data_IF_055340084734
#
_entry.id   IF_055340084734
#
_cell.length_a   1.000
_cell.length_b   1.000
_cell.length_c   1.000
_cell.angle_alpha   90.00
_cell.angle_beta   90.00
_cell.angle_gamma   90.00
#
_symmetry.space_group_name_H-M   'P 1'
#
loop_
_entity.id
_entity.type
_entity.pdbx_description
1 polymer ?
#
# COMPACT_ATOMS: atom_id res chain seq x y z
N UNK A 1 7.67 2.12 -0.92
CA UNK A 1 7.69 1.29 -2.50
C UNK A 1 9.39 1.85 -3.27
N UNK A 2 9.14 2.71 -3.21
CA UNK A 2 10.57 3.32 -3.72
C UNK A 2 11.96 3.20 -3.03
N UNK A 3 11.53 2.67 -1.65
CA UNK A 3 13.30 2.38 -0.72
C UNK A 3 14.32 2.18 -1.15
N UNK A 4 13.93 1.11 -1.72
CA UNK A 4 15.09 0.19 -2.91
C UNK A 4 15.12 0.31 -4.35
N UNK A 5 14.39 0.86 -4.66
CA UNK A 5 14.13 1.90 -6.08
C UNK A 5 15.14 3.33 -6.24
N UNK A 6 14.63 4.21 -5.36
CA UNK A 6 15.77 5.24 -5.54
C UNK A 6 16.68 5.32 -5.59
N UNK A 7 17.56 4.52 -4.58
CA UNK A 7 19.14 4.83 -4.93
C UNK A 7 19.24 4.06 -6.04
N UNK A 8 19.05 3.16 -6.66
CA UNK A 8 19.70 2.54 -7.56
C UNK A 8 19.28 3.66 -8.94
N UNK A 9 18.65 3.79 -8.78
CA UNK A 9 17.87 5.07 -9.71
C UNK A 9 19.18 6.26 -9.34
N UNK A 10 19.05 6.86 -8.42
CA UNK A 10 19.64 7.96 -8.27
C UNK A 10 21.53 7.90 -8.55
N UNK A 11 22.21 6.19 -8.46
CA UNK A 11 23.05 5.65 -8.47
C UNK A 11 23.61 5.93 -10.05
N UNK A 12 22.29 5.67 -10.96
CA UNK A 12 22.52 5.44 -12.53
C UNK A 12 22.21 6.96 -13.08
N UNK A 13 21.33 7.85 -12.59
CA UNK A 13 21.20 9.11 -13.11
C UNK A 13 22.63 9.71 -12.87
N UNK A 14 23.60 9.62 -11.81
CA UNK A 14 24.78 10.12 -11.37
C UNK A 14 25.81 10.12 -12.43
N UNK A 15 25.63 8.15 -13.40
CA UNK A 15 26.57 7.97 -13.90
C UNK A 15 26.13 8.51 -15.56
N UNK A 16 24.83 8.83 -15.81
CA UNK A 16 24.25 8.82 -16.81
C UNK A 16 24.11 10.61 -17.73
N UNK A 17 24.01 11.29 -16.96
CA UNK A 17 23.30 12.55 -16.25
C UNK A 17 22.22 12.30 -16.74
N UNK A 18 21.05 11.47 -16.44
CA UNK A 18 19.88 11.96 -16.49
C UNK A 18 19.34 12.23 -15.07
N UNK A 19 17.89 12.60 -15.69
CA UNK A 19 17.58 13.49 -14.25
C UNK A 19 16.47 12.54 -14.37
N UNK A 20 15.96 12.13 -12.86
CA UNK A 20 15.08 11.48 -12.04
C UNK A 20 13.27 12.29 -12.17
N UNK A 21 12.08 11.98 -12.52
CA UNK A 21 10.56 12.68 -12.58
C UNK A 21 10.23 11.66 -12.17
N UNK A 22 9.03 12.30 -10.97
CA UNK A 22 8.48 11.50 -10.03
C UNK A 22 6.72 11.52 -10.66
N UNK A 23 6.09 10.57 -10.64
CA UNK A 23 4.59 10.63 -11.25
C UNK A 23 4.89 11.20 -12.53
N UNK A 24 5.40 11.06 -13.45
CA UNK A 24 5.46 11.87 -14.61
C UNK A 24 4.40 11.61 -16.01
N UNK A 25 3.73 12.47 -15.51
CA UNK A 25 2.54 12.51 -16.87
C UNK A 25 3.15 11.96 -18.20
N UNK A 26 2.31 10.89 -19.05
CA UNK A 26 1.65 10.86 -20.49
C UNK A 26 0.31 11.22 -20.47
N UNK A 27 0.04 11.65 -21.31
CA UNK A 27 -0.99 12.22 -21.97
C UNK A 27 -1.59 10.92 -23.24
N UNK A 28 -2.78 10.57 -22.27
CA UNK A 28 -3.19 8.98 -23.05
C UNK A 28 -4.53 9.87 -23.53
N UNK A 29 -4.47 10.20 -24.53
CA UNK A 29 -5.68 10.62 -25.31
C UNK A 29 -6.36 11.83 -24.82
N UNK A 30 -7.79 12.23 -25.37
CA UNK A 30 -8.56 13.62 -24.54
C UNK A 30 -8.92 13.34 -23.07
N UNK A 31 -9.18 12.25 -22.02
CA UNK A 31 -9.50 12.23 -21.08
C UNK A 31 -8.76 11.52 -20.30
N UNK A 32 -7.84 10.64 -20.46
CA UNK A 32 -7.34 9.86 -19.59
C UNK A 32 -5.50 10.32 -19.14
N UNK A 33 -5.49 11.05 -17.55
CA UNK A 33 -4.07 10.47 -16.55
C UNK A 33 -4.00 9.23 -16.73
N UNK A 34 -2.58 8.72 -17.23
CA UNK A 34 -1.13 7.81 -17.09
C UNK A 34 -0.12 8.61 -16.27
N UNK A 35 0.25 8.41 -15.42
CA UNK A 35 1.37 8.51 -14.79
C UNK A 35 2.54 7.01 -14.82
N UNK A 36 3.55 7.16 -15.31
CA UNK A 36 4.43 6.40 -14.67
C UNK A 36 4.96 7.15 -13.07
N UNK A 37 5.27 5.96 -12.80
CA UNK A 37 5.78 6.39 -10.82
C UNK A 37 7.42 7.21 -11.25
N UNK A 38 8.42 6.63 -12.10
CA UNK A 38 10.09 7.39 -12.15
C UNK A 38 9.65 7.46 -13.76
N UNK A 39 10.22 8.68 -14.28
CA UNK A 39 11.01 9.16 -15.36
C UNK A 39 12.21 9.41 -15.46
N UNK A 40 13.45 8.86 -16.09
CA UNK A 40 14.00 9.24 -16.31
C UNK A 40 14.41 10.35 -17.54
N UNK A 41 15.01 11.38 -17.69
CA UNK A 41 14.92 12.21 -18.78
C UNK A 41 16.38 12.87 -18.87
N UNK A 42 16.60 13.22 -20.41
CA UNK A 42 17.28 14.00 -21.00
C UNK A 42 16.90 14.90 -21.67
N UNK A 43 17.21 15.93 -21.46
CA UNK A 43 16.70 16.93 -21.84
C UNK A 43 15.26 17.69 -22.46
N UNK A 44 14.18 17.21 -21.38
CA UNK A 44 12.95 17.32 -21.59
C UNK A 44 12.02 15.86 -22.23
N UNK A 45 13.56 14.74 -22.77
CA UNK A 45 12.83 13.52 -23.58
C UNK A 45 12.85 12.53 -22.28
N UNK A 46 11.96 11.57 -21.97
CA UNK A 46 12.04 10.55 -21.29
C UNK A 46 12.64 9.24 -21.61
N UNK A 47 13.65 8.87 -20.97
CA UNK A 47 14.36 7.40 -21.41
C UNK A 47 14.13 6.62 -21.36
N UNK A 48 13.91 6.14 -19.78
CA UNK A 48 13.88 5.34 -19.00
C UNK A 48 12.18 5.64 -18.44
N UNK A 49 11.37 4.32 -18.58
CA UNK A 49 10.06 5.02 -17.59
C UNK A 49 10.63 3.12 -17.11
N UNK A 50 9.49 3.90 -15.28
CA UNK A 50 9.77 2.94 -14.36
C UNK A 50 8.59 3.04 -13.49
N UNK A 51 8.14 1.59 -13.67
CA UNK A 51 6.68 1.40 -13.07
C UNK A 51 6.86 0.24 -11.48
N UNK A 52 6.73 1.21 -10.78
CA UNK A 52 7.00 0.62 -9.21
C UNK A 52 5.96 0.08 -8.37
N UNK A 53 6.49 -1.46 -7.94
CA UNK A 53 5.55 -2.30 -7.63
C UNK A 53 5.41 -2.83 -6.00
N UNK A 54 4.77 -2.92 -5.13
CA UNK A 54 5.01 -3.40 -3.97
C UNK A 54 5.63 -4.46 -3.64
N UNK A 55 6.39 -4.41 -3.05
CA UNK A 55 7.42 -5.62 -2.72
C UNK A 55 6.81 -7.65 -2.96
N UNK A 56 5.42 -7.34 -2.47
CA UNK A 56 4.32 -8.53 -2.81
C UNK A 56 3.93 -8.87 -4.11
N UNK A 57 3.66 -7.95 -4.68
CA UNK A 57 3.19 -7.84 -6.09
C UNK A 57 4.31 -8.65 -6.95
N UNK A 58 3.03 -9.64 -7.74
CA UNK A 58 3.68 -9.99 -9.05
C UNK A 58 4.07 -9.21 -9.89
N UNK A 59 5.11 -9.35 -10.84
CA UNK A 59 5.73 -8.36 -12.09
C UNK A 59 5.05 -9.22 -13.21
N UNK A 60 4.92 -7.71 -14.20
CA UNK A 60 4.98 -8.10 -15.30
C UNK A 60 5.28 -6.64 -16.29
N UNK A 61 5.74 -6.97 -17.16
CA UNK A 61 6.13 -6.24 -18.27
C UNK A 61 4.97 -5.61 -19.05
N UNK A 62 4.07 -6.13 -19.17
CA UNK A 62 2.67 -5.48 -19.30
C UNK A 62 2.18 -4.36 -18.95
N UNK A 63 3.09 -3.93 -17.30
CA UNK A 63 2.57 -3.14 -16.24
C UNK A 63 3.24 -1.82 -17.07
N UNK A 64 4.00 -1.26 -18.12
CA UNK A 64 5.00 -0.49 -18.21
C UNK A 64 4.71 -0.28 -19.92
N UNK A 65 4.15 -1.23 -20.57
CA UNK A 65 3.86 -1.36 -21.89
C UNK A 65 3.23 -0.14 -22.14
N UNK A 66 1.98 0.33 -21.51
CA UNK A 66 0.82 1.20 -21.90
C UNK A 66 2.32 2.73 -22.01
N UNK A 67 2.82 2.93 -20.98
CA UNK A 67 3.94 4.25 -21.37
C UNK A 67 4.50 4.64 -22.12
N UNK A 68 5.32 3.15 -22.75
CA UNK A 68 6.20 3.74 -24.07
C UNK A 68 5.99 4.09 -25.15
N UNK A 69 6.62 4.54 -25.94
CA UNK A 69 6.87 5.32 -27.14
C UNK A 69 7.88 4.28 -28.48
N UNK A 70 8.12 4.95 -28.98
CA UNK A 70 9.48 4.26 -29.86
C UNK A 70 10.29 5.03 -29.63
N UNK A 71 11.69 4.29 -28.74
CA UNK A 71 13.01 4.69 -28.47
C UNK A 71 12.95 4.80 -26.53
N UNK A 72 11.66 4.44 -26.51
CA UNK A 72 11.75 4.59 -24.88
C UNK A 72 12.15 3.09 -24.33
N UNK A 73 12.57 3.22 -23.18
CA UNK A 73 12.81 1.84 -22.60
C UNK A 73 12.30 1.84 -20.99
N UNK A 74 11.46 0.48 -20.87
CA UNK A 74 10.65 0.19 -19.59
C UNK A 74 11.27 -0.66 -18.52
N UNK A 75 11.10 -0.23 -17.54
CA UNK A 75 11.38 -1.19 -16.24
C UNK A 75 9.55 -1.30 -15.36
N UNK A 76 9.70 -2.82 -14.93
CA UNK A 76 8.76 -2.84 -13.77
C UNK A 76 9.87 -3.71 -12.58
N UNK A 77 9.72 -2.88 -11.49
CA UNK A 77 10.20 -3.43 -10.51
C UNK A 77 8.97 -3.12 -8.86
N UNK A 78 9.84 -4.30 -8.28
CA UNK A 78 9.64 -4.23 -6.56
C UNK A 78 10.46 -3.82 -5.46
N UNK A 79 11.74 -3.44 -6.49
CA UNK A 79 13.04 -3.32 -5.80
C UNK A 79 14.04 -4.44 -5.81
N UNK A 80 13.53 -5.62 -5.40
CA UNK A 80 13.94 -6.46 -5.48
C UNK A 80 14.49 -7.51 -6.60
N UNK A 81 13.80 -8.06 -7.41
CA UNK A 81 13.51 -7.94 -8.49
C UNK A 81 12.76 -6.81 -9.85
N UNK A 82 14.11 -6.74 -10.65
CA UNK A 82 13.87 -5.70 -12.07
C UNK A 82 13.39 -6.50 -13.17
N UNK A 83 12.36 -5.95 -13.66
CA UNK A 83 12.28 -6.56 -15.31
C UNK A 83 12.16 -5.60 -16.19
N UNK A 84 13.43 -5.36 -17.11
CA UNK A 84 13.70 -4.76 -18.13
C UNK A 84 12.76 -4.69 -19.51
N UNK A 85 12.24 -3.77 -20.35
CA UNK A 85 11.34 -4.24 -21.30
C UNK A 85 11.87 -3.14 -22.43
N UNK A 86 12.33 -3.57 -23.27
CA UNK A 86 13.06 -2.52 -24.71
C UNK A 86 12.23 -3.19 -26.62
N UNK A 87 11.57 -2.63 -26.68
CA UNK A 87 11.18 -3.47 -28.36
C UNK A 87 10.53 -4.66 -27.89
N UNK A 88 9.83 -4.87 -27.09
CA UNK A 88 8.82 -6.36 -27.24
C UNK A 88 9.22 -7.06 -26.76
N UNK A 89 10.99 -7.02 -26.27
CA UNK A 89 11.56 -8.27 -25.53
C UNK A 89 12.16 -7.49 -23.87
N UNK A 90 11.48 -8.30 -22.96
CA UNK A 90 12.33 -8.35 -21.91
C UNK A 90 13.12 -9.29 -21.29
N UNK A 91 13.84 -9.22 -20.14
CA UNK A 91 14.96 -9.36 -19.13
C UNK A 91 14.94 -9.29 -17.89
N UNK A 92 15.15 -10.25 -17.32
CA UNK A 92 14.99 -10.40 -15.98
C UNK A 92 16.10 -10.08 -14.49
N UNK A 93 16.85 -9.15 -13.89
CA UNK A 93 17.93 -9.39 -13.25
C UNK A 93 16.82 -8.95 -11.77
N UNK A 94 17.51 -9.80 -10.73
CA UNK A 94 17.32 -10.05 -9.28
C UNK A 94 17.35 -11.78 -8.78
N UNK A 95 17.03 -11.87 -7.66
CA UNK A 95 16.59 -11.22 -6.98
C UNK A 95 17.97 -10.42 -5.95
N UNK A 96 17.74 -8.98 -5.85
CA UNK A 96 19.11 -8.34 -5.65
C UNK A 96 19.62 -8.57 -3.99
N UNK A 97 18.34 -9.37 -3.29
CA UNK A 97 19.21 -9.25 -2.01
C UNK A 97 19.23 -11.20 -1.68
N UNK A 98 19.78 -11.60 -1.09
CA UNK A 98 19.87 -12.87 -0.94
C UNK A 98 19.31 -13.25 0.16
N UNK A 99 18.81 -14.68 0.14
CA UNK A 99 17.74 -15.07 1.47
C UNK A 99 18.21 -14.77 2.79
N UNK A 100 19.60 -14.52 3.19
CA UNK A 100 19.98 -13.30 4.60
C UNK A 100 19.54 -12.23 4.74
N UNK A 101 19.01 -11.54 3.27
CA UNK A 101 18.99 -10.08 3.51
C UNK A 101 19.81 -9.24 3.14
N UNK A 102 21.37 -9.28 2.56
CA UNK A 102 22.31 -8.88 2.03
C UNK A 102 21.98 -8.29 0.67
N UNK A 103 22.89 -7.90 -0.07
CA UNK A 103 22.77 -7.31 -1.31
C UNK A 103 23.88 -8.04 -2.42
N UNK A 104 23.29 -8.44 -3.39
CA UNK A 104 24.00 -9.34 -4.37
C UNK A 104 24.33 -8.02 -5.19
N UNK A 105 25.46 -7.67 -5.10
CA UNK A 105 26.53 -6.45 -5.92
C UNK A 105 26.45 -6.66 -7.01
N UNK A 106 26.74 -8.04 -7.67
CA UNK A 106 26.77 -8.21 -9.29
C UNK A 106 25.33 -8.36 -10.04
N UNK A 107 24.63 -8.03 -9.07
CA UNK A 107 23.60 -8.03 -9.65
C UNK A 107 22.65 -6.48 -9.52
N UNK A 108 23.22 -5.71 -8.74
CA UNK A 108 23.21 -4.46 -8.39
C UNK A 108 23.98 -3.67 -9.21
N UNK A 109 24.80 -3.85 -10.09
CA UNK A 109 26.04 -3.27 -10.72
C UNK A 109 25.52 -3.58 -11.97
N UNK A 110 24.88 -5.03 -12.57
CA UNK A 110 23.85 -4.49 -13.70
C UNK A 110 22.37 -3.91 -13.87
N UNK A 111 21.97 -4.02 -12.55
CA UNK A 111 21.21 -2.96 -12.60
C UNK A 111 21.21 -1.71 -13.10
N UNK A 112 22.20 -0.92 -12.80
CA UNK A 112 23.16 0.63 -12.81
C UNK A 112 23.33 0.38 -13.61
N UNK A 113 24.50 -0.09 -14.25
CA UNK A 113 24.99 0.03 -15.65
C UNK A 113 24.23 -0.35 -16.47
N UNK A 114 22.81 -1.00 -17.21
CA UNK A 114 21.55 -0.87 -17.65
C UNK A 114 20.88 0.36 -17.85
N UNK A 115 20.20 0.91 -16.35
CA UNK A 115 19.57 2.21 -16.48
C UNK A 115 20.47 3.30 -17.20
N UNK A 116 21.56 3.29 -16.25
CA UNK A 116 22.80 4.72 -17.24
C UNK A 116 22.90 4.59 -18.58
N UNK A 117 22.46 3.59 -19.66
CA UNK A 117 22.48 3.76 -20.98
C UNK A 117 21.03 4.70 -21.04
N UNK A 118 21.62 5.35 -21.77
CA UNK A 118 20.91 6.39 -23.06
C UNK A 118 20.00 5.88 -24.25
N UNK A 119 20.00 4.56 -24.82
CA UNK A 119 19.82 4.28 -26.20
C UNK A 119 19.50 2.62 -25.76
N UNK A 120 18.44 2.22 -26.64
CA UNK A 120 18.05 0.67 -26.66
C UNK A 120 19.11 0.19 -26.90
N UNK A 121 20.15 -0.10 -27.53
CA UNK A 121 21.12 -0.90 -28.17
C UNK A 121 22.39 -0.61 -27.35
N UNK A 122 22.75 0.04 -26.67
CA UNK A 122 23.64 -0.39 -25.12
C UNK A 122 22.72 -0.74 -24.25
N UNK A 123 22.11 -0.42 -24.07
CA UNK A 123 20.54 -0.41 -22.75
C UNK A 123 20.68 -2.55 -22.80
N UNK A 124 20.66 -2.90 -24.30
CA UNK A 124 20.33 -4.47 -24.62
C UNK A 124 21.86 -5.15 -24.45
N UNK A 125 22.61 -4.38 -25.01
CA UNK A 125 24.24 -4.88 -24.87
C UNK A 125 24.44 -5.15 -23.14
N UNK A 126 23.95 -4.55 -22.05
CA UNK A 126 24.19 -4.73 -20.62
C UNK A 126 23.73 -5.98 -20.35
N UNK A 127 22.50 -6.65 -20.82
CA UNK A 127 22.13 -7.69 -20.11
C UNK A 127 21.74 -8.76 -21.09
N UNK A 128 22.18 -9.95 -20.74
CA UNK A 128 22.04 -11.38 -21.22
C UNK A 128 20.28 -12.13 -20.98
N UNK A 129 20.13 -12.89 -21.94
CA UNK A 129 19.20 -13.51 -21.78
C UNK A 129 17.51 -12.73 -21.89
N UNK A 130 17.58 -11.92 -23.10
CA UNK A 130 16.58 -11.09 -23.59
C UNK A 130 15.40 -12.19 -24.14
N UNK A 131 14.00 -12.40 -24.00
CA UNK A 131 13.51 -12.83 -24.01
C UNK A 131 12.08 -12.17 -24.81
N UNK A 132 11.20 -12.78 -26.12
CA UNK A 132 10.23 -12.29 -26.71
C UNK A 132 9.08 -13.05 -26.02
N UNK A 133 8.92 -13.55 -25.18
CA UNK A 133 7.46 -14.34 -25.06
C UNK A 133 7.75 -14.45 -23.25
N UNK A 134 6.88 -13.87 -22.76
CA UNK A 134 6.88 -13.54 -21.15
C UNK A 134 6.05 -14.56 -20.32
N UNK A 135 6.71 -15.20 -19.92
CA UNK A 135 6.18 -16.30 -18.48
C UNK A 135 6.20 -15.21 -17.06
N UNK A 136 4.95 -15.47 -16.78
CA UNK A 136 5.20 -14.77 -15.15
C UNK A 136 5.71 -15.05 -14.61
N UNK A 137 6.64 -14.20 -14.39
CA UNK A 137 7.27 -14.33 -12.77
C UNK A 137 6.80 -14.68 -11.79
N UNK A 138 6.77 -16.51 -11.14
CA UNK A 138 6.02 -16.70 -10.14
C UNK A 138 6.65 -16.26 -8.62
N UNK A 139 6.07 -15.71 -8.02
CA UNK A 139 6.60 -15.29 -6.61
C UNK A 139 7.78 -16.62 -6.05
N UNK A 140 8.76 -15.75 -6.48
CA UNK A 140 10.30 -16.58 -5.54
C UNK A 140 10.24 -16.49 -4.63
N UNK A 141 10.43 -17.39 -3.45
CA UNK A 141 10.95 -17.35 -1.62
C UNK A 141 11.39 -15.74 -1.24
N UNK A 142 10.60 -15.18 -1.22
CA UNK A 142 11.25 -13.77 -0.92
C UNK A 142 11.76 -13.92 0.51
N UNK A 143 13.08 -13.80 1.23
CA UNK A 143 13.54 -13.53 2.51
C UNK A 143 12.74 -12.52 2.89
N UNK A 144 12.48 -12.95 4.51
CA UNK A 144 11.64 -12.69 5.18
C UNK A 144 12.26 -11.20 5.49
N UNK A 145 11.74 -10.13 4.32
CA UNK A 145 12.47 -8.48 4.49
C UNK A 145 12.95 -7.99 5.19
N UNK A 146 14.00 -7.93 5.97
CA UNK A 146 14.66 -6.91 6.30
C UNK A 146 15.08 -5.67 5.99
N UNK A 147 14.53 -4.67 6.61
CA UNK A 147 14.09 -3.28 6.29
C UNK A 147 15.59 -2.20 7.11
N UNK A 148 16.14 -1.93 6.48
CA UNK A 148 17.00 -1.33 6.87
C UNK A 148 16.17 0.38 7.24
N UNK A 149 15.67 0.16 8.58
CA UNK A 149 15.45 1.89 9.14
C UNK A 149 16.12 2.83 8.86
N UNK A 150 15.47 4.06 8.28
CA UNK A 150 16.19 5.35 8.47
C UNK A 150 15.64 5.78 9.90
N UNK A 151 16.85 6.15 10.35
CA UNK A 151 16.38 6.86 11.94
C UNK A 151 15.46 5.47 12.92
N UNK A 152 15.98 5.05 13.77
CA UNK A 152 15.25 4.91 15.21
C UNK A 152 13.53 4.04 14.88
N UNK A 153 12.93 3.40 13.86
CA UNK A 153 12.02 3.31 13.96
C UNK A 153 11.67 1.05 13.67
N UNK A 154 12.06 0.48 14.33
CA UNK A 154 11.37 -0.77 14.69
C UNK A 154 10.07 -0.76 13.74
N UNK A 155 9.60 -1.35 12.35
CA UNK A 155 8.35 -1.25 12.08
C UNK A 155 8.10 -2.76 12.51
N UNK A 156 7.57 -3.69 13.57
CA UNK A 156 7.61 -4.33 14.01
C UNK A 156 6.49 -5.03 12.80
N UNK A 157 6.60 -6.40 12.23
CA UNK A 157 5.64 -7.11 11.82
C UNK A 157 4.27 -7.10 12.19
N UNK A 158 3.44 -6.31 12.18
CA UNK A 158 2.17 -6.67 12.99
C UNK A 158 1.80 -7.95 12.28
N UNK A 159 1.89 -8.84 13.78
CA UNK A 159 0.90 -9.85 13.22
C UNK A 159 -1.06 -9.53 13.44
N UNK A 160 -1.31 -10.20 12.36
CA UNK A 160 -2.72 -10.04 11.93
C UNK A 160 -3.27 -10.84 13.02
N UNK A 161 -3.65 -10.92 14.35
CA UNK A 161 -4.69 -11.41 14.75
C UNK A 161 -6.13 -11.42 14.38
N UNK A 162 -6.26 -12.07 13.80
CA UNK A 162 -8.55 -12.23 13.79
C UNK A 162 -9.04 -13.21 15.15
N UNK A 163 -10.02 -12.43 15.80
CA UNK A 163 -10.96 -12.72 16.43
C UNK A 163 -12.49 -12.66 15.59
N UNK A 164 -13.54 -13.16 16.33
CA UNK A 164 -14.95 -13.18 16.11
C UNK A 164 -15.15 -12.35 17.24
N UNK A 165 -14.39 -12.19 18.32
CA UNK A 165 -15.19 -10.86 19.45
C UNK A 165 -14.56 -9.90 19.64
N UNK A 166 -15.16 -8.54 19.21
CA UNK A 166 -15.09 -7.28 19.64
C UNK A 166 -14.37 -7.10 21.05
N UNK A 167 -14.76 -7.52 21.90
CA UNK A 167 -14.20 -7.90 23.29
C UNK A 167 -13.08 -8.17 23.18
N UNK A 168 -12.64 -9.60 22.84
CA UNK A 168 -11.35 -10.22 23.01
C UNK A 168 -10.63 -9.37 21.96
N UNK A 169 -11.03 -8.70 21.05
CA UNK A 169 -9.99 -8.21 20.75
C UNK A 169 -9.44 -6.47 21.35
N UNK A 170 -10.31 -6.29 22.14
CA UNK A 170 -10.10 -4.85 22.88
C UNK A 170 -9.41 -5.49 24.47
N UNK A 171 -9.71 -6.34 24.49
CA UNK A 171 -8.73 -6.85 25.98
C UNK A 171 -7.57 -7.20 25.67
N UNK A 172 -7.29 -7.40 24.55
CA UNK A 172 -6.29 -7.80 23.80
C UNK A 172 -5.46 -6.28 23.63
N UNK A 173 -6.02 -5.26 23.18
CA UNK A 173 -5.47 -3.80 22.74
C UNK A 173 -5.18 -3.67 24.18
N UNK A 174 -6.03 -3.50 24.87
CA UNK A 174 -5.74 -2.89 26.88
C UNK A 174 -4.77 -3.55 27.28
N UNK A 175 -4.30 -4.65 27.04
CA UNK A 175 -3.40 -5.34 28.19
C UNK A 175 -1.93 -5.40 27.15
N UNK A 176 -1.81 -5.42 25.81
CA UNK A 176 -1.11 -5.64 24.89
C UNK A 176 0.03 -3.83 24.41
N UNK A 177 -1.07 -3.09 24.42
CA UNK A 177 -0.35 -1.46 23.97
C UNK A 177 0.08 -0.47 24.91
N UNK A 178 1.16 -0.79 24.95
CA UNK A 178 2.27 0.01 25.73
C UNK A 178 2.03 1.91 25.64
N UNK A 179 1.18 1.82 24.21
CA UNK A 179 0.86 3.29 24.05
C UNK A 179 -0.64 3.79 23.87
N UNK A 180 -1.69 3.15 24.77
CA UNK A 180 -2.88 3.44 24.43
C UNK A 180 -3.33 3.87 26.01
N UNK A 181 -3.20 5.03 26.26
CA UNK A 181 -3.67 5.80 27.76
C UNK A 181 -4.62 5.29 27.74
N UNK A 182 -5.03 4.70 28.79
CA UNK A 182 -6.63 4.84 29.21
C UNK A 182 -7.50 6.03 29.46
N UNK A 183 -6.80 7.21 29.78
CA UNK A 183 -7.02 8.39 29.99
C UNK A 183 -7.13 8.94 28.46
N UNK A 184 -6.61 8.37 27.68
CA UNK A 184 -6.93 9.15 26.10
C UNK A 184 -8.14 8.91 25.50
N UNK A 185 -8.71 9.65 24.58
CA UNK A 185 -9.70 9.26 23.69
C UNK A 185 -10.12 8.10 22.89
N UNK A 186 -8.93 7.64 22.34
CA UNK A 186 -9.07 6.22 22.68
C UNK A 186 -9.07 5.30 23.32
N UNK A 187 -8.62 5.19 24.53
CA UNK A 187 -8.67 4.13 25.48
C UNK A 187 -9.75 4.63 26.40
N UNK A 188 -10.21 5.64 25.92
CA UNK A 188 -11.85 5.83 27.37
C UNK A 188 -13.00 5.21 25.80
N UNK A 189 -12.21 5.22 24.93
CA UNK A 189 -13.37 4.79 23.77
C UNK A 189 -13.54 3.56 23.87
N UNK A 190 -12.22 2.65 23.94
CA UNK A 190 -12.09 1.44 23.65
C UNK A 190 -12.95 0.82 25.51
N UNK A 191 -12.80 0.99 26.33
CA UNK A 191 -13.47 0.60 27.41
C UNK A 191 -14.91 1.51 27.58
N UNK A 192 -15.60 2.61 27.30
CA UNK A 192 -16.95 2.25 26.49
C UNK A 192 -16.97 1.03 26.06
N UNK A 193 -16.85 0.66 25.21
CA UNK A 193 -17.47 0.01 23.88
C UNK A 193 -17.20 -1.56 24.91
N UNK A 194 -16.12 -1.86 26.06
CA UNK A 194 -16.14 -3.07 26.73
C UNK A 194 -17.28 -3.00 27.80
N UNK A 195 -17.28 -1.57 28.32
CA UNK A 195 -18.35 -1.49 29.69
C UNK A 195 -19.76 -1.66 28.89
N UNK A 196 -19.74 -1.40 27.98
CA UNK A 196 -21.11 -1.62 27.23
C UNK A 196 -21.74 -3.14 26.64
N UNK A 197 -20.65 -4.12 26.67
CA UNK A 197 -20.66 -5.21 26.45
C UNK A 197 -21.01 -5.20 24.54
N UNK A 198 -20.22 -4.35 24.00
CA UNK A 198 -20.78 -4.12 22.43
C UNK A 198 -19.89 -5.34 21.51
N UNK A 199 -20.56 -6.10 20.95
CA UNK A 199 -20.28 -6.93 20.06
C UNK A 199 -20.89 -6.75 18.61
N UNK A 200 -19.89 -6.94 17.47
CA UNK A 200 -20.09 -6.98 16.20
C UNK A 200 -21.36 -8.02 15.37
N UNK A 201 -22.22 -7.55 14.40
CA UNK A 201 -22.94 -8.84 14.61
C UNK A 201 -22.50 -9.54 13.23
N UNK A 202 -21.98 -9.23 12.66
CA UNK A 202 -21.62 -10.47 11.72
C UNK A 202 -19.93 -10.22 11.27
N UNK A 203 -19.17 -11.01 11.03
CA UNK A 203 -17.99 -10.77 10.12
C UNK A 203 -16.80 -10.93 11.39
N UNK A 204 -15.91 -10.30 11.12
CA UNK A 204 -15.01 -11.05 11.70
C UNK A 204 -13.88 -9.56 12.39
N UNK A 205 -12.99 -9.68 13.68
CA UNK A 205 -12.22 -8.47 13.57
C UNK A 205 -10.68 -8.84 12.95
N UNK A 206 -10.24 -8.30 12.57
CA UNK A 206 -8.69 -8.25 12.35
C UNK A 206 -8.06 -7.13 13.45
N UNK A 207 -6.81 -7.62 14.04
CA UNK A 207 -6.25 -6.81 15.00
C UNK A 207 -4.85 -6.69 14.67
N UNK A 208 -4.09 -5.55 14.84
CA UNK A 208 -2.46 -5.65 14.41
C UNK A 208 -2.07 -4.02 15.00
N UNK A 209 -1.01 -3.81 15.56
CA UNK A 209 -0.30 -3.14 16.61
C UNK A 209 -0.38 -1.85 16.22
N UNK A 210 -1.44 -1.18 15.03
CA UNK A 210 -1.54 0.45 14.68
C UNK A 210 -3.24 0.17 14.25
N UNK A 211 -3.76 -1.12 14.58
CA UNK A 211 -4.69 -0.77 14.02
C UNK A 211 -5.99 -1.91 14.33
N UNK A 212 -7.40 -1.60 14.65
CA UNK A 212 -8.41 -2.36 14.58
C UNK A 212 -9.55 -2.02 13.39
N UNK A 213 -9.50 -3.55 12.76
CA UNK A 213 -10.93 -3.23 11.89
C UNK A 213 -11.75 -4.52 11.90
N UNK A 214 -12.63 -3.78 11.57
CA UNK A 214 -13.95 -5.06 11.88
C UNK A 214 -14.45 -4.99 10.07
N UNK A 215 -14.18 -6.35 9.73
CA UNK A 215 -14.51 -7.00 8.49
C UNK A 215 -15.71 -7.86 8.19
N UNK A 216 -16.43 -7.51 7.19
CA UNK A 216 -18.06 -8.01 6.78
C UNK A 216 -17.68 -9.48 6.16
N UNK A 217 -18.95 -9.95 6.11
CA UNK A 217 -18.74 -11.39 5.64
C UNK A 217 -18.02 -11.80 4.18
N UNK A 218 -18.55 -10.18 3.21
CA UNK A 218 -17.94 -10.32 1.90
C UNK A 218 -16.66 -9.78 1.65
N UNK A 219 -16.20 -9.42 3.00
CA UNK A 219 -14.79 -9.38 2.61
C UNK A 219 -14.37 -7.81 2.99
N UNK A 220 -15.67 -6.72 2.66
CA UNK A 220 -15.72 -5.59 2.34
C UNK A 220 -15.42 -5.22 4.13
N UNK A 221 -14.94 -3.91 4.23
CA UNK A 221 -14.43 -3.10 5.31
C UNK A 221 -16.17 -2.44 5.98
N UNK A 222 -16.07 -3.01 7.21
CA UNK A 222 -17.36 -1.75 8.15
C UNK A 222 -16.46 -0.75 9.28
N UNK A 223 -15.45 -1.04 9.76
CA UNK A 223 -14.98 -0.15 10.68
C UNK A 223 -13.69 -0.32 10.49
N UNK A 224 -12.71 0.86 10.47
CA UNK A 224 -11.43 0.53 11.17
C UNK A 224 -11.34 1.84 12.05
N UNK A 225 -10.31 1.70 12.92
CA UNK A 225 -10.00 2.19 14.25
C UNK A 225 -8.24 2.46 14.19
N UNK A 226 -7.97 3.44 13.97
CA UNK A 226 -6.27 4.10 14.08
C UNK A 226 -5.92 3.82 15.63
N UNK A 227 -5.41 2.67 15.93
CA UNK A 227 -4.60 3.07 17.41
C UNK A 227 -3.03 3.82 17.59
N UNK A 228 -2.83 4.17 16.67
CA UNK A 228 -1.32 4.75 16.53
C UNK A 228 -1.42 6.66 16.85
N UNK A 229 -2.58 6.68 16.85
CA UNK A 229 -3.26 8.45 17.27
C UNK A 229 -3.53 8.71 18.58
N UNK A 230 -3.15 10.13 18.94
CA UNK A 230 -3.62 10.66 20.55
C UNK A 230 -5.16 11.04 20.43
N UNK A 231 -5.38 11.02 18.88
CA UNK A 231 -7.21 11.33 18.52
C UNK A 231 -7.69 9.97 18.42
N UNK A 232 -8.82 9.62 18.40
CA UNK A 232 -9.66 8.75 17.68
C UNK A 232 -10.07 9.00 16.59
N UNK A 233 -9.77 8.18 15.56
CA UNK A 233 -9.96 8.38 14.10
C UNK A 233 -10.68 7.02 13.88
N UNK A 234 -11.57 7.33 13.04
CA UNK A 234 -12.76 5.64 12.76
C UNK A 234 -12.76 6.06 11.81
N UNK A 235 -12.57 5.11 10.55
CA UNK A 235 -13.08 4.67 9.05
C UNK A 235 -14.40 4.18 9.08
N UNK A 236 -15.45 4.14 8.83
CA UNK A 236 -16.97 3.73 8.91
C UNK A 236 -17.49 3.49 7.38
N UNK A 237 -18.00 2.53 7.13
CA UNK A 237 -18.38 2.70 5.86
C UNK A 237 -20.19 3.37 5.94
N UNK A 238 -20.56 3.85 5.21
CA UNK A 238 -21.71 4.67 5.09
C UNK A 238 -22.93 3.61 5.88
N UNK A 239 -22.99 2.62 4.89
CA UNK A 239 -24.36 2.11 5.21
C UNK A 239 -24.97 1.43 6.64
N UNK A 240 -23.21 1.64 7.44
CA UNK A 240 -23.59 1.10 8.69
C UNK A 240 -23.76 2.87 9.86
N UNK A 241 -22.97 3.50 8.97
CA UNK A 241 -23.51 5.17 9.59
C UNK A 241 -25.26 5.50 9.53
N UNK A 242 -25.49 5.31 8.49
CA UNK A 242 -27.05 5.37 8.43
C UNK A 242 -27.72 4.35 8.90
N UNK A 243 -27.18 3.01 8.99
CA UNK A 243 -27.61 2.40 9.95
C UNK A 243 -28.05 2.40 11.47
N UNK A 244 -26.94 3.41 12.04
CA UNK A 244 -26.42 3.90 13.18
C UNK A 244 -27.74 5.20 13.67
N UNK A 245 -27.81 5.90 12.32
CA UNK A 245 -28.90 7.63 12.21
C UNK A 245 -27.96 8.30 12.61
N UNK A 246 -27.34 8.90 11.44
CA UNK A 246 -26.73 9.98 11.29
C UNK A 246 -26.82 11.51 12.12
N UNK A 247 -28.54 11.15 12.68
CA UNK A 247 -28.60 12.41 13.40
C UNK A 247 -28.02 12.12 14.66
N UNK A 248 -27.11 11.00 15.57
CA UNK A 248 -26.62 10.65 16.81
C UNK A 248 -25.39 10.81 16.87
N UNK A 249 -24.83 11.41 15.82
CA UNK A 249 -22.98 10.84 15.92
C UNK A 249 -22.84 12.57 15.68
N UNK A 250 -22.44 12.84 17.29
CA UNK A 250 -21.57 14.08 17.18
C UNK A 250 -20.68 13.74 17.02
N UNK A 251 -19.70 13.16 16.83
CA UNK A 251 -17.95 13.46 16.38
C UNK A 251 -17.97 14.24 15.12
N UNK A 252 -16.64 14.45 14.70
CA UNK A 252 -16.40 15.17 13.76
C UNK A 252 -16.46 14.61 12.43
N UNK A 253 -17.02 14.64 11.17
CA UNK A 253 -17.30 13.95 10.18
C UNK A 253 -16.14 14.87 9.27
N UNK A 254 -15.40 14.18 8.46
CA UNK A 254 -14.73 14.29 7.21
C UNK A 254 -15.18 13.09 5.94
N UNK A 255 -15.01 13.23 4.63
CA UNK A 255 -15.35 12.18 4.32
C UNK A 255 -14.21 11.93 3.28
N UNK A 256 -13.72 10.21 3.20
CA UNK A 256 -12.87 9.78 3.21
C UNK A 256 -11.85 9.84 1.60
N UNK A 257 -10.86 10.96 1.23
CA UNK A 257 -10.32 11.14 0.11
C UNK A 257 -10.57 10.08 -0.79
N UNK A 258 -10.05 8.71 -0.71
CA UNK A 258 -10.28 7.70 -1.68
C UNK A 258 -11.20 6.49 -1.73
N UNK A 259 -11.99 6.63 -0.78
CA UNK A 259 -13.26 5.76 -0.65
C UNK A 259 -15.07 6.50 -0.35
N UNK A 260 -15.58 6.78 -1.56
CA UNK A 260 -16.34 7.96 -0.98
C UNK A 260 -17.73 6.82 -0.38
N UNK A 261 -17.67 5.27 -0.50
CA UNK A 261 -18.46 4.97 0.73
C UNK A 261 -18.40 4.90 1.89
N UNK A 262 -16.95 5.64 2.90
CA UNK A 262 -16.48 5.03 3.45
C UNK A 262 -16.31 6.99 4.11
N UNK A 263 -16.78 7.05 5.24
CA UNK A 263 -16.50 8.32 6.05
C UNK A 263 -15.28 8.08 7.49
N UNK A 264 -14.66 9.19 7.29
CA UNK A 264 -13.67 9.26 8.81
C UNK A 264 -14.04 9.46 9.51
N UNK A 265 -14.48 9.70 10.95
CA UNK A 265 -14.94 10.43 12.19
C UNK A 265 -13.57 10.63 13.35
N UNK A 266 -13.98 11.61 13.94
CA UNK A 266 -12.83 12.32 14.59
C UNK A 266 -13.67 12.89 16.33
N UNK A 267 -13.16 12.47 17.33
CA UNK A 267 -13.91 12.36 18.76
C UNK A 267 -12.50 12.45 19.88
N UNK A 268 -12.81 13.51 20.34
CA UNK A 268 -12.01 13.99 21.79
C UNK A 268 -13.15 13.77 23.28
N UNK A 269 -14.77 14.65 22.79
CA UNK A 269 -15.16 14.35 24.39
C UNK A 269 -16.01 13.05 24.71
N UNK A 270 -16.48 12.94 25.48
CA UNK A 270 -16.91 11.75 26.09
C UNK A 270 -18.43 11.77 25.18
N UNK A 271 -18.47 12.90 24.70
CA UNK A 271 -20.01 12.85 23.90
C UNK A 271 -19.86 12.11 22.66
N UNK A 272 -18.78 12.75 22.09
CA UNK A 272 -18.69 12.66 20.71
C UNK A 272 -18.08 11.43 20.62
N UNK A 273 -17.50 10.41 21.34
CA UNK A 273 -17.06 9.25 21.89
C UNK A 273 -18.10 8.33 22.01
N UNK A 274 -18.88 8.63 23.00
CA UNK A 274 -20.71 7.46 23.43
C UNK A 274 -21.10 7.63 21.78
N UNK A 275 -21.31 8.62 21.20
CA UNK A 275 -21.65 8.54 19.85
C UNK A 275 -21.31 7.97 18.94
N UNK A 276 -20.61 7.59 19.10
CA UNK A 276 -19.87 6.44 18.07
C UNK A 276 -19.88 4.89 18.87
N UNK A 277 -20.43 4.72 19.95
CA UNK A 277 -20.79 3.23 20.34
C UNK A 277 -21.43 2.56 19.00
N UNK A 278 -22.83 3.28 19.17
CA UNK A 278 -23.66 2.70 18.51
C UNK A 278 -23.28 1.98 17.06
N UNK A 279 -21.88 2.52 16.04
CA UNK A 279 -21.77 2.01 14.80
C UNK A 279 -21.69 0.66 14.89
N UNK A 280 -20.96 0.18 16.16
CA UNK A 280 -20.45 -1.10 16.20
C UNK A 280 -21.41 -2.34 16.66
N UNK A 281 -22.93 -1.76 17.67
CA UNK A 281 -23.89 -2.44 17.04
C UNK A 281 -25.14 -2.81 15.86
N UNK A 282 -24.51 -2.00 14.85
CA UNK A 282 -25.61 -1.94 14.06
C UNK A 282 -25.13 -3.38 12.83
N UNK A 283 -26.33 -4.13 12.91
CA UNK A 283 -26.08 -5.14 11.88
C UNK A 283 -26.41 -4.21 10.26
N UNK A 284 -25.27 -4.21 9.50
CA UNK A 284 -25.53 -3.85 8.25
C UNK A 284 -26.16 -4.41 7.49
N UNK A 285 -27.10 -3.30 6.71
CA UNK A 285 -27.83 -4.10 5.78
C UNK A 285 -26.66 -4.27 4.62
N UNK A 286 -26.72 -5.50 4.28
CA UNK A 286 -25.96 -6.08 2.96
C UNK A 286 -26.94 -6.01 1.97
N UNK A 287 -27.19 -4.88 0.80
CA UNK A 287 -28.18 -5.14 0.19
C UNK A 287 -27.08 -6.22 -0.69
N UNK A 288 -28.18 -6.91 -1.08
CA UNK A 288 -27.66 -8.04 -1.69
C UNK A 288 -27.26 -7.48 -2.57
N UNK A 289 -25.88 -7.30 -3.54
CA UNK A 289 -25.72 -6.40 -5.12
C UNK A 289 -26.75 -7.34 -6.25
N UNK A 290 -27.66 -6.28 -6.04
CA UNK A 290 -28.40 -6.72 -7.54
C UNK A 290 -27.97 -6.79 -8.73
N UNK A 291 -27.50 -8.09 -8.96
CA UNK A 291 -26.64 -8.17 -10.30
C UNK A 291 -27.25 -7.44 -11.09
N UNK A 292 -26.98 -6.37 -11.67
CA UNK A 292 -27.36 -5.32 -13.12
C UNK A 292 -26.68 -6.63 -13.86
N UNK A 293 -27.44 -7.23 -14.98
CA UNK A 293 -27.28 -8.21 -15.84
C UNK A 293 -27.17 -7.07 -17.09
#
# INVERSE_FOLDING_TARGET
MYRLITPIVDEACTISGLEPYFEYFRPNGPNRRLSVDIALINDDQPVWMIEAKKYSRILNPGFITPYLTSGEMGVVSNGNIWIFHIQDQSAVVGPILDPQGFLIQSKLDRIISTLSQTDPISAKASLDNWQSTWVDYQKTMSPAVWYLGKGTGERIYAEKKETKSLREAIDVILASFIGVRHDSPLGKFLSMLQDEDVEISSGYIELSVNRLVWQLPDGQRAARIDLTTRQLEILVHNDIIDAAGLVSILAHKKMHDKNPKMTTYKARTNAELASLVPIFRCIPQLKASENCI
#
